data_IF_306982608184
#
_entry.id   IF_306982608184
#
_cell.length_a   1.000
_cell.length_b   1.000
_cell.length_c   1.000
_cell.angle_alpha   90.00
_cell.angle_beta   90.00
_cell.angle_gamma   90.00
#
_symmetry.space_group_name_H-M   'P 1'
#
loop_
_entity.id
_entity.type
_entity.pdbx_description
1 polymer ?
#
# COMPACT_ATOMS: atom_id res chain seq x y z
N UNK A 1 -44.82 -20.89 23.70
CA UNK A 1 -44.07 -19.66 23.48
C UNK A 1 -42.81 -19.42 23.80
N UNK A 2 -42.15 -19.81 22.94
CA UNK A 2 -40.33 -19.87 22.64
C UNK A 2 -39.96 -18.35 23.16
N UNK A 3 -39.28 -18.56 24.10
CA UNK A 3 -38.36 -17.61 25.05
C UNK A 3 -37.44 -16.67 24.33
N UNK A 4 -37.27 -15.57 23.87
CA UNK A 4 -36.25 -15.20 23.06
C UNK A 4 -34.79 -14.91 23.70
N UNK A 5 -34.11 -15.89 23.87
CA UNK A 5 -32.87 -15.69 24.12
C UNK A 5 -32.18 -14.30 24.03
N UNK A 6 -31.86 -13.54 24.67
CA UNK A 6 -30.92 -12.07 24.98
C UNK A 6 -29.48 -12.75 24.06
N UNK A 7 -29.69 -12.30 23.03
CA UNK A 7 -28.77 -11.83 22.08
C UNK A 7 -27.49 -10.97 23.21
N UNK A 8 -26.53 -11.11 23.10
CA UNK A 8 -25.17 -10.67 24.06
C UNK A 8 -24.70 -9.86 23.32
N UNK A 9 -25.25 -8.43 23.42
CA UNK A 9 -24.76 -7.34 22.79
C UNK A 9 -23.41 -7.39 22.95
N UNK A 10 -22.27 -8.15 22.26
CA UNK A 10 -20.76 -7.63 22.06
C UNK A 10 -20.96 -6.03 21.43
N UNK A 11 -20.44 -4.80 22.23
CA UNK A 11 -20.32 -3.81 21.53
C UNK A 11 -19.61 -3.63 20.05
N UNK A 12 -20.05 -3.05 19.10
CA UNK A 12 -19.33 -2.99 17.75
C UNK A 12 -17.71 -2.80 18.00
N UNK A 13 -17.24 -3.39 17.26
CA UNK A 13 -16.17 -2.89 16.97
C UNK A 13 -15.67 -2.00 16.66
N UNK A 14 -14.69 -1.11 18.05
CA UNK A 14 -14.57 0.44 18.53
C UNK A 14 -12.86 0.42 18.46
N UNK A 15 -12.27 1.73 17.56
CA UNK A 15 -10.94 1.88 17.67
C UNK A 15 -11.02 3.23 18.17
N UNK A 16 -11.62 3.70 18.19
CA UNK A 16 -11.95 5.25 19.27
C UNK A 16 -11.39 4.36 21.01
N UNK A 17 -11.35 3.55 21.03
CA UNK A 17 -11.08 2.95 22.65
C UNK A 17 -9.94 2.23 22.48
N UNK A 18 -9.25 2.58 22.74
CA UNK A 18 -7.66 1.39 22.98
C UNK A 18 -7.96 0.40 23.62
N UNK A 19 -8.33 0.62 25.18
CA UNK A 19 -8.28 -0.47 26.02
C UNK A 19 -9.64 -1.37 25.60
N UNK A 20 -10.36 -1.58 24.47
CA UNK A 20 -11.15 -2.39 23.87
C UNK A 20 -10.33 -4.01 23.29
N UNK A 21 -9.38 -3.23 23.09
CA UNK A 21 -8.31 -4.44 22.33
C UNK A 21 -7.21 -4.42 22.77
N UNK A 22 -6.73 -5.46 22.63
CA UNK A 22 -5.59 -5.77 22.96
C UNK A 22 -4.46 -6.04 21.55
N UNK A 23 -2.98 -5.46 21.56
CA UNK A 23 -2.06 -5.65 20.44
C UNK A 23 -2.49 -6.34 19.47
N UNK A 24 -2.74 -8.27 19.70
CA UNK A 24 -2.96 -9.15 19.07
C UNK A 24 -4.34 -8.62 18.14
N UNK A 25 -4.79 -8.35 18.71
CA UNK A 25 -6.51 -8.02 18.37
C UNK A 25 -6.53 -6.93 17.19
N UNK A 26 -5.53 -6.13 17.32
CA UNK A 26 -5.41 -5.02 16.34
C UNK A 26 -4.34 -5.76 15.00
N UNK A 27 -3.28 -6.39 15.71
CA UNK A 27 -3.23 -7.35 14.15
C UNK A 27 -3.43 -8.56 13.51
N UNK A 28 -4.76 -8.96 14.54
CA UNK A 28 -6.14 -9.88 13.40
C UNK A 28 -6.43 -9.11 12.73
N UNK A 29 -7.45 -8.14 13.77
CA UNK A 29 -8.32 -7.11 12.55
C UNK A 29 -7.36 -6.50 11.46
N UNK A 30 -6.46 -5.53 11.48
CA UNK A 30 -5.52 -4.38 10.67
C UNK A 30 -4.71 -4.91 10.19
N UNK A 31 -3.82 -6.35 10.46
CA UNK A 31 -2.63 -6.65 10.45
C UNK A 31 -1.34 -6.08 10.97
N UNK A 32 -1.65 -4.97 11.88
CA UNK A 32 -0.79 -3.93 12.21
C UNK A 32 -0.85 -4.27 14.32
N UNK A 33 0.53 -3.74 14.60
CA UNK A 33 0.54 -3.87 16.12
C UNK A 33 -0.29 -2.16 16.49
N UNK A 34 -0.48 -2.41 17.87
CA UNK A 34 -1.43 -1.17 18.39
C UNK A 34 -0.45 0.27 17.98
N UNK A 35 0.53 -0.07 18.19
CA UNK A 35 1.62 1.15 18.08
C UNK A 35 1.82 2.03 16.72
N UNK A 36 1.64 0.33 15.75
CA UNK A 36 1.84 0.99 14.25
C UNK A 36 0.36 1.51 13.61
N UNK A 37 -1.27 1.14 14.51
CA UNK A 37 -1.79 1.73 13.85
C UNK A 37 -2.01 3.20 14.14
N UNK A 38 -1.41 3.51 15.41
CA UNK A 38 -1.56 4.72 16.00
C UNK A 38 -0.39 5.64 15.61
N UNK A 39 0.65 5.23 15.02
CA UNK A 39 1.17 5.67 13.89
C UNK A 39 0.82 6.15 12.90
N UNK A 40 0.20 5.77 12.11
CA UNK A 40 -0.61 5.77 10.98
C UNK A 40 -1.81 6.54 10.94
N UNK A 41 -2.40 6.37 12.28
CA UNK A 41 -3.40 7.28 12.28
C UNK A 41 -3.47 9.04 12.87
N UNK A 42 -1.86 9.04 13.64
CA UNK A 42 -1.09 10.26 13.42
C UNK A 42 -0.76 11.07 12.76
N UNK A 43 0.02 10.02 11.44
CA UNK A 43 0.26 10.78 9.80
C UNK A 43 -0.96 11.69 9.43
N UNK A 44 -2.14 10.92 9.75
CA UNK A 44 -3.55 12.03 8.81
C UNK A 44 -3.81 12.93 9.95
N UNK A 45 -4.04 13.97 9.37
CA UNK A 45 -4.74 15.49 10.21
C UNK A 45 -6.45 15.24 10.36
N UNK A 46 -6.49 15.46 11.74
CA UNK A 46 -7.94 15.11 12.51
C UNK A 46 -9.18 15.79 11.86
N UNK A 47 -8.26 16.44 10.93
CA UNK A 47 -9.22 17.80 9.81
C UNK A 47 -9.50 16.91 8.63
N UNK A 48 -8.93 16.35 7.97
CA UNK A 48 -9.11 15.70 6.45
C UNK A 48 -9.97 15.01 6.76
N UNK A 49 -10.78 13.66 7.70
CA UNK A 49 -11.70 13.16 7.78
C UNK A 49 -12.88 13.93 8.43
N UNK A 50 -14.28 13.32 8.13
CA UNK A 50 -15.56 14.54 8.90
C UNK A 50 -15.70 13.01 10.10
N UNK A 51 -15.38 14.02 11.41
CA UNK A 51 -15.64 13.24 12.76
C UNK A 51 -16.80 14.08 12.89
N UNK A 52 -18.05 12.50 12.72
CA UNK A 52 -19.45 12.69 13.46
C UNK A 52 -18.95 11.73 14.55
N UNK A 53 -19.80 12.06 15.33
CA UNK A 53 -19.83 11.17 16.95
C UNK A 53 -19.85 9.66 16.68
N UNK A 54 -20.21 9.07 15.51
CA UNK A 54 -20.03 7.79 15.15
C UNK A 54 -19.64 7.43 14.35
N UNK A 55 -18.04 7.97 13.41
CA UNK A 55 -17.45 8.16 12.65
C UNK A 55 -16.13 8.97 12.56
N UNK A 56 -14.75 8.56 13.26
CA UNK A 56 -13.89 8.98 14.22
C UNK A 56 -13.12 8.71 12.61
N UNK A 57 -11.75 9.48 12.59
CA UNK A 57 -10.71 9.16 11.46
C UNK A 57 -10.08 7.62 11.98
N UNK A 58 -9.92 6.98 13.10
CA UNK A 58 -9.65 6.12 13.81
C UNK A 58 -10.48 5.08 13.45
N UNK A 59 -11.75 5.20 13.36
CA UNK A 59 -12.49 3.89 12.64
C UNK A 59 -12.56 4.05 11.64
N UNK A 60 -12.59 4.94 10.30
CA UNK A 60 -11.94 5.03 9.63
C UNK A 60 -10.94 4.04 8.52
N UNK A 61 -10.12 4.49 9.26
CA UNK A 61 -8.58 4.10 9.14
C UNK A 61 -9.08 2.17 9.24
N UNK A 62 -9.52 1.95 10.80
CA UNK A 62 -9.74 0.37 11.07
C UNK A 62 -10.64 -0.07 10.01
N UNK A 63 -11.48 0.63 9.73
CA UNK A 63 -12.35 -0.14 9.00
C UNK A 63 -11.95 -0.54 7.43
N UNK A 64 -11.07 0.59 7.04
CA UNK A 64 -10.40 0.22 6.26
C UNK A 64 -9.28 -1.14 5.67
N UNK A 65 -8.62 -0.93 6.58
CA UNK A 65 -7.77 -1.76 7.08
C UNK A 65 -8.47 -3.15 7.33
N UNK A 66 -9.17 -3.22 7.98
CA UNK A 66 -9.90 -4.69 8.18
C UNK A 66 -10.70 -5.04 7.27
N UNK A 67 -11.56 -4.08 6.11
CA UNK A 67 -11.69 -4.74 4.81
C UNK A 67 -10.55 -5.28 3.69
N UNK A 68 -9.69 -4.69 3.95
CA UNK A 68 -8.32 -5.11 3.27
C UNK A 68 -7.84 -6.55 3.53
N UNK A 69 -7.46 -6.58 4.95
CA UNK A 69 -7.04 -7.73 5.89
C UNK A 69 -7.54 -8.71 5.40
N UNK A 70 -9.36 -8.63 5.85
CA UNK A 70 -10.53 -10.20 6.21
C UNK A 70 -11.17 -9.82 4.66
N UNK A 71 -10.66 -9.52 4.11
CA UNK A 71 -11.99 -9.42 2.90
C UNK A 71 -13.05 -9.39 2.97
N UNK A 72 -13.63 -8.39 3.91
CA UNK A 72 -15.77 -8.42 4.52
C UNK A 72 -16.18 -7.79 3.60
N UNK A 73 -17.39 -7.91 3.47
CA UNK A 73 -18.80 -7.50 2.57
C UNK A 73 -18.58 -6.20 3.22
N UNK A 74 -19.55 -4.86 2.66
CA UNK A 74 -20.08 -4.09 3.45
C UNK A 74 -20.87 -4.18 3.87
N UNK A 75 -21.62 -5.40 4.33
CA UNK A 75 -22.71 -5.63 4.87
C UNK A 75 -21.95 -6.59 6.60
N UNK A 76 -21.00 -7.03 6.73
CA UNK A 76 -20.50 -7.41 7.34
C UNK A 76 -19.94 -6.33 8.23
N UNK A 77 -18.84 -5.28 7.26
CA UNK A 77 -18.22 -4.47 8.09
C UNK A 77 -19.42 -3.12 8.94
N UNK A 78 -21.25 -3.24 8.28
CA UNK A 78 -21.71 -2.47 8.79
C UNK A 78 -22.85 -2.87 10.21
N UNK A 79 -22.50 -4.20 10.18
CA UNK A 79 -23.00 -5.08 11.28
C UNK A 79 -21.95 -4.85 12.53
N UNK A 80 -20.01 -5.28 12.21
CA UNK A 80 -19.36 -5.20 12.98
C UNK A 80 -18.87 -3.75 13.82
N UNK A 81 -19.38 -2.70 12.84
CA UNK A 81 -19.05 -1.31 13.46
C UNK A 81 -19.98 -0.37 13.83
N UNK A 82 -21.41 -1.10 14.07
CA UNK A 82 -22.43 -0.34 13.84
C UNK A 82 -23.32 0.62 13.25
N UNK A 83 -22.33 0.22 11.86
CA UNK A 83 -23.02 1.62 10.86
C UNK A 83 -24.50 0.82 10.12
N UNK A 84 -24.93 2.18 9.86
CA UNK A 84 -26.37 2.12 9.32
C UNK A 84 -26.97 1.52 8.28
N UNK A 85 -25.92 1.37 6.88
CA UNK A 85 -26.12 0.86 6.22
C UNK A 85 -25.00 1.04 4.90
N UNK A 86 -24.98 0.00 4.00
CA UNK A 86 -24.23 0.22 2.90
C UNK A 86 -23.41 1.21 2.26
N UNK A 87 -24.43 2.12 1.84
CA UNK A 87 -23.67 3.37 1.28
C UNK A 87 -22.72 4.39 2.28
N UNK A 88 -23.22 4.42 3.74
CA UNK A 88 -22.70 4.69 5.09
C UNK A 88 -21.14 4.06 5.23
N UNK A 89 -20.68 2.99 5.39
CA UNK A 89 -19.54 1.59 4.96
C UNK A 89 -18.59 2.50 3.81
N UNK A 90 -19.31 2.68 2.53
CA UNK A 90 -18.66 2.15 1.14
C UNK A 90 -18.17 4.38 1.60
N UNK A 91 -18.92 5.17 2.02
CA UNK A 91 -18.55 6.37 2.30
C UNK A 91 -17.31 6.91 3.40
N UNK A 92 -17.71 6.15 4.05
CA UNK A 92 -16.09 5.36 5.51
C UNK A 92 -14.98 5.12 4.63
N UNK A 93 -15.16 3.76 3.87
CA UNK A 93 -14.14 3.29 3.45
C UNK A 93 -13.02 4.92 2.14
N UNK A 94 -14.61 5.27 1.59
CA UNK A 94 -13.45 5.72 0.60
C UNK A 94 -12.94 7.12 0.96
N UNK A 95 -13.44 7.62 2.07
CA UNK A 95 -12.86 9.33 2.92
C UNK A 95 -11.78 8.01 3.10
N UNK A 96 -11.41 7.32 4.05
CA UNK A 96 -9.97 6.74 4.45
C UNK A 96 -9.09 6.47 3.40
N UNK A 97 -9.53 5.90 2.60
CA UNK A 97 -8.60 5.75 1.36
C UNK A 97 -8.04 6.79 0.66
N UNK A 98 -8.57 8.22 0.37
CA UNK A 98 -8.60 9.38 0.18
C UNK A 98 -7.66 9.91 0.91
N UNK A 99 -7.82 10.08 1.94
CA UNK A 99 -6.93 10.87 3.50
C UNK A 99 -5.32 9.78 3.24
N UNK A 100 -5.84 8.47 3.27
CA UNK A 100 -4.24 7.92 2.86
C UNK A 100 -3.63 8.20 2.15
N UNK A 101 -3.95 8.11 0.61
CA UNK A 101 -3.62 8.52 -0.15
C UNK A 101 -2.58 10.33 -0.32
N UNK A 102 -3.66 10.73 -0.02
CA UNK A 102 -3.13 12.25 0.41
C UNK A 102 -2.30 12.25 1.32
N UNK A 103 -1.94 12.02 2.30
CA UNK A 103 -1.47 12.34 3.59
C UNK A 103 -0.22 11.27 3.97
N UNK A 104 -0.58 9.74 3.87
CA UNK A 104 0.66 8.56 4.59
C UNK A 104 1.42 8.79 3.13
N UNK A 105 0.63 7.91 1.70
CA UNK A 105 1.13 7.47 0.93
C UNK A 105 1.94 8.57 -0.11
N UNK A 106 1.88 9.38 -0.17
CA UNK A 106 2.40 10.60 -0.40
C UNK A 106 3.92 10.90 0.12
N UNK A 107 3.33 10.78 1.42
CA UNK A 107 4.82 11.47 2.43
C UNK A 107 6.00 9.60 2.89
N UNK A 108 5.39 8.72 2.47
CA UNK A 108 6.25 7.35 3.00
C UNK A 108 6.20 6.21 2.14
N UNK A 109 5.09 6.72 0.91
CA UNK A 109 5.45 5.28 -0.23
C UNK A 109 5.83 5.66 -1.32
N UNK A 110 5.11 7.37 -1.91
CA UNK A 110 5.09 7.43 -3.25
C UNK A 110 6.08 8.06 -3.63
N UNK A 111 6.76 8.32 -4.87
CA UNK A 111 8.02 8.92 -5.45
C UNK A 111 8.20 10.07 -5.04
N UNK A 112 7.39 10.90 -4.18
CA UNK A 112 7.74 12.25 -4.11
C UNK A 112 8.69 11.79 -2.35
N UNK A 113 8.64 11.16 -1.54
CA UNK A 113 9.33 11.02 -0.33
C UNK A 113 10.88 10.43 -0.25
N UNK A 114 11.18 10.11 -1.53
CA UNK A 114 12.78 9.46 -2.03
C UNK A 114 13.00 10.38 -2.89
N UNK A 115 14.18 11.03 -2.43
CA UNK A 115 14.68 11.88 -4.36
C UNK A 115 15.63 10.88 -4.82
N UNK A 116 15.70 11.29 -5.99
CA UNK A 116 16.55 10.73 -7.09
C UNK A 116 18.04 10.64 -6.30
N UNK A 117 18.30 10.95 -5.86
CA UNK A 117 20.16 11.18 -5.44
C UNK A 117 19.85 9.91 -4.81
N UNK A 118 19.02 10.14 -3.11
CA UNK A 118 18.74 9.08 -2.57
C UNK A 118 18.42 7.40 -3.46
N UNK A 119 17.74 7.54 -4.18
CA UNK A 119 17.90 6.04 -4.58
C UNK A 119 18.76 5.62 -5.37
N UNK A 120 19.38 6.48 -6.19
CA UNK A 120 21.00 6.43 -6.82
C UNK A 120 22.12 5.74 -5.80
N UNK A 121 21.61 6.20 -4.58
CA UNK A 121 23.10 6.26 -3.96
C UNK A 121 23.03 5.58 -2.93
N UNK A 122 21.31 4.90 -2.01
CA UNK A 122 21.43 4.42 -1.39
C UNK A 122 20.26 3.25 -1.63
N UNK A 123 19.89 3.10 -2.58
CA UNK A 123 19.06 2.26 -3.10
C UNK A 123 19.29 1.03 -4.30
N UNK A 124 20.18 1.81 -5.41
CA UNK A 124 20.34 0.90 -6.46
C UNK A 124 21.94 0.20 -6.04
N UNK A 125 22.09 -1.04 -6.05
CA UNK A 125 23.45 -1.81 -5.65
C UNK A 125 24.24 -2.24 -6.85
N UNK A 126 25.49 -1.98 -6.78
CA UNK A 126 26.17 -1.81 -7.45
C UNK A 126 26.07 -3.03 -8.84
N UNK A 127 25.96 -3.99 -8.39
CA UNK A 127 25.51 -5.07 -9.06
C UNK A 127 24.91 -4.45 -10.38
N UNK A 128 23.64 -4.37 -9.94
CA UNK A 128 22.43 -3.18 -10.59
C UNK A 128 23.34 -2.62 -11.68
N UNK A 129 23.96 -1.21 -10.91
CA UNK A 129 24.53 -0.73 -11.83
C UNK A 129 25.59 -0.77 -13.11
N UNK A 130 26.34 -2.20 -12.48
CA UNK A 130 26.80 -2.32 -13.87
C UNK A 130 26.00 -3.42 -14.90
N UNK A 131 25.07 -4.19 -14.55
CA UNK A 131 24.28 -4.74 -15.50
C UNK A 131 23.54 -3.85 -16.36
N UNK A 132 22.55 -2.78 -15.81
CA UNK A 132 21.63 -2.37 -16.37
C UNK A 132 21.91 -0.98 -16.68
N UNK A 133 23.14 -0.12 -16.07
CA UNK A 133 23.33 1.23 -16.16
C UNK A 133 24.70 1.80 -16.73
N UNK A 134 25.25 0.85 -17.63
CA UNK A 134 26.95 1.06 -17.72
C UNK A 134 28.04 1.39 -16.47
N UNK A 135 27.93 0.88 -15.93
CA UNK A 135 28.48 1.74 -14.09
C UNK A 135 28.16 3.22 -14.11
N UNK A 136 27.40 3.57 -14.75
CA UNK A 136 26.62 5.05 -14.71
C UNK A 136 26.29 5.57 -13.08
N UNK A 137 26.56 6.55 -12.27
CA UNK A 137 26.32 6.77 -10.68
C UNK A 137 25.42 8.09 -11.24
N UNK A 138 24.57 8.43 -12.20
CA UNK A 138 23.72 9.27 -12.31
C UNK A 138 22.39 8.66 -12.83
N UNK A 139 22.44 7.33 -13.53
CA UNK A 139 21.46 6.68 -13.31
C UNK A 139 20.95 5.64 -12.30
N UNK A 140 19.01 6.01 -12.32
CA UNK A 140 18.57 5.58 -11.53
C UNK A 140 17.76 3.95 -12.08
N UNK A 141 17.42 2.95 -11.70
CA UNK A 141 17.17 1.69 -11.75
C UNK A 141 15.95 1.09 -11.21
N UNK A 142 14.86 1.18 -11.29
CA UNK A 142 13.65 0.89 -11.37
C UNK A 142 13.09 -0.23 -11.64
N UNK A 143 12.74 -1.58 -10.87
CA UNK A 143 12.02 -2.80 -11.28
C UNK A 143 10.76 -2.28 -10.82
N UNK A 144 9.63 -2.91 -11.73
CA UNK A 144 8.30 -2.64 -11.80
C UNK A 144 7.55 -4.09 -12.09
N UNK A 145 6.93 -4.58 -10.63
CA UNK A 145 6.51 -5.82 -10.68
C UNK A 145 4.89 -5.87 -11.95
N UNK A 146 5.23 -6.57 -12.75
CA UNK A 146 3.74 -6.63 -13.90
C UNK A 146 2.47 -6.87 -13.33
N UNK A 147 2.84 -7.12 -11.65
CA UNK A 147 1.36 -7.74 -10.95
C UNK A 147 0.66 -6.99 -10.67
N UNK A 148 1.34 -5.65 -10.21
CA UNK A 148 0.54 -4.50 -9.86
C UNK A 148 0.30 -3.95 -11.23
N UNK A 149 1.09 -4.26 -12.30
CA UNK A 149 0.40 -3.34 -13.82
C UNK A 149 -0.40 -3.91 -13.73
N UNK A 150 -0.76 -4.89 -14.07
CA UNK A 150 -2.17 -5.88 -14.46
C UNK A 150 -3.08 -5.86 -13.62
N UNK A 151 -3.39 -5.55 -12.48
CA UNK A 151 -4.13 -5.69 -11.64
C UNK A 151 -5.74 -5.10 -11.41
N UNK A 152 -5.38 -3.89 -12.31
CA UNK A 152 -6.96 -3.14 -12.00
C UNK A 152 -7.24 -3.16 -13.84
N UNK A 153 -8.23 -3.66 -14.20
CA UNK A 153 -9.19 -3.61 -14.71
C UNK A 153 -10.12 -2.17 -15.15
N UNK A 154 -9.84 -1.14 -14.26
CA UNK A 154 -10.11 0.42 -14.72
C UNK A 154 -9.28 0.88 -14.14
N UNK A 155 -8.58 1.73 -15.71
CA UNK A 155 -7.27 2.94 -15.50
C UNK A 155 -6.56 2.77 -14.43
N UNK A 156 -5.17 1.87 -15.03
CA UNK A 156 -4.18 1.99 -14.22
C UNK A 156 -3.59 3.36 -14.06
N UNK A 157 -3.30 4.20 -13.69
CA UNK A 157 -2.60 5.78 -13.48
C UNK A 157 -1.22 5.01 -13.67
N UNK A 158 -1.12 4.00 -13.16
CA UNK A 158 1.04 3.82 -13.19
C UNK A 158 0.78 3.59 -14.72
N UNK A 159 -0.01 2.61 -15.41
CA UNK A 159 0.20 2.04 -16.67
C UNK A 159 0.16 3.65 -18.08
N UNK A 160 -0.80 4.24 -17.57
CA UNK A 160 -0.93 5.25 -18.49
C UNK A 160 -0.05 6.17 -18.09
N UNK A 161 0.69 6.51 -17.16
CA UNK A 161 2.07 6.98 -16.87
C UNK A 161 2.78 6.54 -17.85
N UNK A 162 3.26 5.36 -17.35
CA UNK A 162 4.50 4.71 -18.14
C UNK A 162 3.96 4.84 -19.53
N UNK A 163 3.05 4.70 -20.00
CA UNK A 163 2.56 4.82 -21.72
C UNK A 163 3.17 5.80 -22.02
N UNK A 164 2.64 7.09 -21.52
CA UNK A 164 2.94 8.44 -21.79
C UNK A 164 4.20 8.74 -21.76
N UNK A 165 5.07 7.79 -20.71
CA UNK A 165 6.53 8.48 -20.71
C UNK A 165 7.44 7.28 -22.19
N UNK A 166 6.99 6.24 -22.24
CA UNK A 166 7.45 5.35 -23.53
C UNK A 166 7.30 6.24 -24.73
N UNK A 167 5.97 6.98 -25.04
CA UNK A 167 5.86 8.05 -26.21
C UNK A 167 6.40 9.47 -26.14
N UNK A 168 7.27 9.70 -24.74
CA UNK A 168 7.77 10.85 -24.37
C UNK A 168 9.18 10.86 -25.63
N UNK A 169 9.80 11.02 -26.42
CA UNK A 169 11.15 11.35 -27.13
C UNK A 169 12.34 12.19 -26.62
N UNK A 170 11.57 12.71 -25.57
CA UNK A 170 12.58 13.80 -24.87
C UNK A 170 13.62 13.38 -23.52
N UNK A 171 12.79 12.35 -23.38
CA UNK A 171 13.32 11.35 -21.91
C UNK A 171 14.49 10.20 -22.42
N UNK A 172 15.43 10.65 -21.91
CA UNK A 172 16.57 9.53 -22.18
C UNK A 172 16.10 8.61 -21.34
N UNK A 173 15.26 7.91 -21.47
CA UNK A 173 14.62 6.74 -21.08
C UNK A 173 14.55 5.34 -21.65
N UNK A 174 15.57 4.41 -21.42
CA UNK A 174 15.20 2.95 -22.08
C UNK A 174 14.18 1.98 -21.27
N UNK A 175 13.23 1.84 -21.92
CA UNK A 175 12.80 0.24 -21.40
C UNK A 175 13.21 -1.13 -21.91
N UNK A 176 13.35 -1.51 -21.08
CA UNK A 176 13.37 -3.51 -20.94
C UNK A 176 12.45 -4.16 -20.12
N UNK A 177 11.84 -4.91 -21.61
CA UNK A 177 10.64 -6.03 -20.98
C UNK A 177 11.46 -7.34 -20.91
N UNK A 178 11.18 -7.86 -19.43
CA UNK A 178 11.81 -8.81 -19.17
C UNK A 178 11.11 -10.18 -19.40
N UNK A 179 10.56 -10.41 -20.16
CA UNK A 179 9.64 -11.59 -20.58
C UNK A 179 10.43 -12.71 -19.93
N UNK A 180 10.22 -13.89 -19.75
CA UNK A 180 10.73 -15.26 -19.84
C UNK A 180 10.53 -16.30 -20.97
N UNK A 181 9.79 -15.62 -21.84
CA UNK A 181 9.67 -16.68 -23.09
C UNK A 181 10.88 -16.42 -23.76
N UNK A 182 11.79 -15.59 -23.77
CA UNK A 182 13.35 -15.13 -24.72
C UNK A 182 14.26 -14.64 -24.15
N UNK A 183 14.64 -15.20 -22.44
CA UNK A 183 15.48 -14.97 -21.92
C UNK A 183 16.98 -15.19 -22.84
N UNK A 184 17.86 -14.91 -23.32
CA UNK A 184 18.72 -14.99 -24.35
C UNK A 184 19.83 -15.66 -23.64
N UNK A 185 20.49 -16.77 -24.78
CA UNK A 185 21.80 -17.25 -24.53
C UNK A 185 23.10 -16.26 -24.04
N UNK A 186 22.85 -14.79 -24.27
CA UNK A 186 23.58 -13.99 -23.71
C UNK A 186 23.64 -13.10 -22.41
N UNK A 187 22.50 -13.87 -21.61
CA UNK A 187 22.60 -13.26 -19.93
C UNK A 187 23.26 -13.88 -18.94
N UNK A 188 24.34 -12.99 -18.95
CA UNK A 188 25.99 -13.24 -18.20
C UNK A 188 25.93 -13.90 -17.00
N UNK A 189 26.17 -15.20 -17.14
CA UNK A 189 26.95 -16.48 -16.22
C UNK A 189 27.65 -15.88 -15.36
N UNK A 190 26.91 -15.44 -14.39
CA UNK A 190 28.04 -14.72 -13.24
C UNK A 190 28.64 -16.32 -11.90
N UNK A 191 29.43 -16.51 -12.03
CA UNK A 191 29.65 -17.69 -10.99
C UNK A 191 29.61 -16.91 -9.66
N UNK A 192 29.36 -17.33 -8.62
CA UNK A 192 28.80 -17.39 -7.33
C UNK A 192 29.74 -16.45 -6.70
N UNK A 193 31.43 -16.73 -6.83
CA UNK A 193 32.30 -16.01 -6.29
C UNK A 193 31.93 -14.38 -7.07
N UNK A 194 31.92 -14.28 -8.27
CA UNK A 194 31.86 -13.33 -9.11
C UNK A 194 30.53 -12.38 -8.83
N UNK A 195 29.39 -13.43 -8.30
CA UNK A 195 28.28 -12.24 -7.33
C UNK A 195 28.82 -11.55 -6.17
N UNK A 196 29.40 -11.91 -5.38
CA UNK A 196 29.69 -11.87 -3.92
C UNK A 196 30.52 -10.95 -4.16
N UNK A 197 31.96 -10.70 -5.15
CA UNK A 197 32.60 -9.60 -5.34
C UNK A 197 32.09 -7.96 -6.11
N UNK A 198 30.38 -8.39 -6.50
CA UNK A 198 29.74 -7.41 -6.96
C UNK A 198 29.08 -7.22 -6.06
N UNK A 199 28.43 -7.87 -4.96
CA UNK A 199 27.88 -7.18 -4.13
C UNK A 199 28.09 -6.92 -2.59
N UNK A 200 29.53 -6.90 -2.34
CA UNK A 200 29.87 -6.65 -1.02
C UNK A 200 30.67 -4.90 -1.29
#
# INVERSE_FOLDING_TARGET
MSSFTRVVTRPPVDFDNPSRFTTHDYQVLTGLSLEQFNDLCNCIPKSSLYNTSNRTSRMAIGALLMKLRLALSHETLAVLLGLSDRKTVSNVLQSARVALMKHFVLQHLGFEHISRRTLIDQRTRPLAKILLADNNNDKAILVLDSTYIYLVQQSNELKQYIDALKDNPDKNIKWYNLDAAGALDDFPIFSYESLMDLTL
#
